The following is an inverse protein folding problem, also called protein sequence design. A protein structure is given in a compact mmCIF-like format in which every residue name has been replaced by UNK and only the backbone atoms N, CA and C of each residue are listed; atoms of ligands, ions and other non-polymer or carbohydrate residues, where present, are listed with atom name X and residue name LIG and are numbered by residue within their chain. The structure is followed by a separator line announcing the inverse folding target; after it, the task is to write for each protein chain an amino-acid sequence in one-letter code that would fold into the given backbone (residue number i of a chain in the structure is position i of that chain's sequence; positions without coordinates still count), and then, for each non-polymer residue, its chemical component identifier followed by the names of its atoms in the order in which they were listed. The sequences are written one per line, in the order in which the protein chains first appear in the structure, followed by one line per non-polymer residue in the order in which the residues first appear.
data_IF_756848701768
#
_entry.id   IF_756848701768
#
_cell.length_a   1.000
_cell.length_b   1.000
_cell.length_c   1.000
_cell.angle_alpha   90.00
_cell.angle_beta   90.00
_cell.angle_gamma   90.00
#
_symmetry.space_group_name_H-M   'P 1'
#
loop_
_entity.id
_entity.type
_entity.pdbx_description
1 polymer ?
#
# COMPACT_ATOMS: atom_id res chain seq x y z
N UNK A 1 -9.75 -51.73 -18.70
CA UNK A 1 -10.16 -50.76 -19.49
C UNK A 1 -11.02 -49.74 -18.73
N UNK A 2 -11.94 -50.15 -18.11
CA UNK A 2 -12.79 -49.65 -17.29
C UNK A 2 -12.48 -48.68 -15.96
N UNK A 3 -11.64 -49.15 -15.64
CA UNK A 3 -10.79 -48.83 -14.23
C UNK A 3 -9.98 -47.54 -14.39
N UNK A 4 -9.50 -47.52 -15.58
CA UNK A 4 -8.44 -46.25 -15.68
C UNK A 4 -9.34 -45.16 -16.50
N UNK A 5 -10.22 -45.76 -17.15
CA UNK A 5 -11.04 -44.66 -18.28
C UNK A 5 -12.36 -44.05 -16.82
N UNK A 6 -12.75 -44.84 -15.56
CA UNK A 6 -13.18 -44.38 -14.23
C UNK A 6 -12.00 -43.23 -13.30
N UNK A 7 -10.63 -43.76 -13.23
CA UNK A 7 -9.87 -43.01 -12.56
C UNK A 7 -9.60 -42.01 -13.39
N UNK A 8 -9.73 -41.75 -15.04
CA UNK A 8 -9.10 -40.51 -15.78
C UNK A 8 -10.47 -39.87 -15.68
N UNK A 9 -11.41 -39.99 -16.20
CA UNK A 9 -12.71 -39.23 -15.40
C UNK A 9 -12.78 -38.45 -14.48
N UNK A 10 -12.48 -39.29 -13.53
CA UNK A 10 -12.46 -38.48 -11.94
C UNK A 10 -11.16 -37.68 -11.90
N UNK A 11 -10.07 -37.72 -12.27
CA UNK A 11 -8.74 -37.09 -12.64
C UNK A 11 -9.57 -35.78 -13.17
N UNK A 12 -9.95 -35.87 -14.47
CA UNK A 12 -10.43 -34.70 -15.35
C UNK A 12 -11.24 -33.80 -14.00
N UNK A 13 -12.51 -34.41 -13.39
CA UNK A 13 -13.34 -33.75 -12.40
C UNK A 13 -12.89 -32.45 -11.66
N UNK A 14 -11.72 -33.76 -11.14
CA UNK A 14 -11.45 -32.63 -10.06
C UNK A 14 -10.28 -31.63 -10.23
N UNK A 15 -9.48 -31.92 -11.28
CA UNK A 15 -8.92 -30.78 -12.31
C UNK A 15 -9.93 -29.48 -12.87
N UNK A 16 -10.79 -29.95 -13.20
CA UNK A 16 -11.85 -29.11 -13.70
C UNK A 16 -12.24 -27.89 -12.34
N UNK A 17 -12.48 -28.86 -11.61
CA UNK A 17 -13.47 -28.21 -9.92
C UNK A 17 -12.02 -27.19 -9.62
N UNK A 18 -10.73 -27.62 -9.76
CA UNK A 18 -9.63 -26.84 -8.88
C UNK A 18 -9.18 -25.76 -9.94
N UNK A 19 -9.58 -25.80 -11.34
CA UNK A 19 -9.46 -24.77 -12.26
C UNK A 19 -10.65 -23.43 -12.14
N UNK A 20 -11.70 -24.24 -12.09
CA UNK A 20 -13.29 -23.33 -11.94
C UNK A 20 -12.59 -22.59 -10.68
N UNK A 21 -12.37 -23.25 -9.57
CA UNK A 21 -12.07 -22.25 -7.65
C UNK A 21 -11.22 -21.48 -8.39
N UNK A 22 -9.93 -21.68 -8.64
CA UNK A 22 -9.38 -20.68 -8.90
C UNK A 22 -9.55 -19.44 -9.79
N UNK A 23 -10.16 -19.88 -10.55
CA UNK A 23 -10.83 -18.39 -11.55
C UNK A 23 -11.90 -18.00 -10.97
N UNK A 24 -12.75 -18.21 -10.14
CA UNK A 24 -13.50 -17.74 -9.19
C UNK A 24 -12.88 -17.02 -8.24
N UNK A 25 -12.03 -17.24 -7.39
CA UNK A 25 -10.81 -16.30 -7.01
C UNK A 25 -10.47 -15.30 -7.61
N UNK A 26 -9.40 -15.72 -8.60
CA UNK A 26 -9.32 -14.68 -9.29
C UNK A 26 -10.44 -13.45 -10.06
N UNK A 27 -11.14 -13.99 -10.44
CA UNK A 27 -12.50 -12.85 -10.39
C UNK A 27 -12.63 -12.26 -9.12
N UNK A 28 -12.84 -12.43 -8.12
CA UNK A 28 -13.90 -11.73 -7.13
C UNK A 28 -12.67 -11.07 -6.43
N UNK A 29 -11.34 -11.60 -6.53
CA UNK A 29 -10.10 -10.33 -6.09
C UNK A 29 -10.54 -9.57 -7.31
N UNK A 30 -10.22 -9.92 -8.69
CA UNK A 30 -10.72 -8.29 -9.78
C UNK A 30 -11.50 -7.50 -9.41
N UNK A 31 -12.90 -8.14 -9.20
CA UNK A 31 -14.00 -7.29 -8.60
C UNK A 31 -13.82 -6.32 -7.49
N UNK A 32 -13.28 -7.07 -6.45
CA UNK A 32 -12.83 -6.28 -5.33
C UNK A 32 -11.48 -5.13 -5.63
N UNK A 33 -10.72 -5.80 -5.72
CA UNK A 33 -9.24 -4.96 -5.76
C UNK A 33 -9.30 -3.50 -6.74
N UNK A 34 -10.36 -3.08 -7.78
CA UNK A 34 -10.71 -2.30 -8.06
C UNK A 34 -11.43 -0.78 -7.20
N UNK A 35 -12.21 -1.40 -6.43
CA UNK A 35 -12.55 -0.46 -5.16
C UNK A 35 -11.90 -0.31 -3.88
N UNK A 36 -10.98 -1.19 -3.99
CA UNK A 36 -10.15 -1.05 -2.48
C UNK A 36 -8.78 0.27 -2.75
N UNK A 37 -8.89 1.18 -1.70
CA UNK A 37 -8.02 2.64 -1.91
C UNK A 37 -7.03 2.95 -0.10
N UNK A 38 -6.54 1.21 -0.04
CA UNK A 38 -6.32 0.74 1.16
C UNK A 38 -5.09 -0.35 1.01
N UNK A 39 -4.04 -0.05 0.85
CA UNK A 39 -2.61 -0.88 0.89
C UNK A 39 -3.14 -2.54 1.53
N UNK A 40 -3.33 -1.91 3.01
CA UNK A 40 -3.59 -3.34 3.93
C UNK A 40 -4.55 -3.82 3.35
N UNK A 41 -5.68 -3.24 2.92
CA UNK A 41 -6.90 -3.77 2.84
C UNK A 41 -7.02 -4.83 1.59
N UNK A 42 -6.36 -4.79 0.54
CA UNK A 42 -5.60 -5.12 -0.50
C UNK A 42 -5.01 -6.32 -0.48
N UNK A 43 -3.63 -6.47 0.37
CA UNK A 43 -3.39 -7.35 0.49
C UNK A 43 -3.77 -8.14 1.39
N UNK A 44 -4.38 -7.56 2.70
CA UNK A 44 -5.22 -9.17 3.15
C UNK A 44 -6.45 -9.90 1.84
N UNK A 45 -7.21 -9.34 1.63
CA UNK A 45 -7.95 -9.77 0.59
C UNK A 45 -7.46 -10.52 -0.56
N UNK A 46 -5.92 -10.45 -1.15
CA UNK A 46 -5.14 -10.79 -1.82
C UNK A 46 -5.06 -12.18 -1.18
N UNK A 47 -4.35 -11.91 0.34
CA UNK A 47 -3.85 -13.52 0.74
C UNK A 47 -5.13 -14.55 1.10
N UNK A 48 -6.39 -13.88 1.36
CA UNK A 48 -7.47 -14.67 1.97
C UNK A 48 -7.61 -15.27 0.60
N UNK A 49 -7.76 -14.85 -0.99
CA UNK A 49 -8.11 -15.61 -1.87
C UNK A 49 -6.90 -16.28 -2.38
N UNK A 50 -5.97 -16.08 -2.27
CA UNK A 50 -4.98 -17.25 -2.67
C UNK A 50 -5.14 -18.09 -2.26
N UNK A 51 -4.86 -18.05 -0.66
CA UNK A 51 -4.75 -19.07 0.08
C UNK A 51 -6.25 -20.19 0.10
N UNK A 52 -7.17 -19.46 -0.52
CA UNK A 52 -8.63 -20.46 -0.51
C UNK A 52 -8.22 -20.73 -1.99
N UNK A 53 -7.62 -20.32 -3.01
CA UNK A 53 -7.37 -20.45 -4.39
C UNK A 53 -6.74 -21.57 -4.35
N UNK A 54 -5.43 -22.24 -3.87
CA UNK A 54 -4.66 -22.74 -3.42
C UNK A 54 -4.32 -23.66 -2.54
N UNK A 55 -5.03 -24.45 -2.27
CA UNK A 55 -5.03 -24.95 -0.80
C UNK A 55 -3.42 -26.18 -0.91
N UNK A 56 -2.99 -25.77 0.01
CA UNK A 56 -1.46 -26.18 0.55
C UNK A 56 -0.41 -25.81 0.30
N UNK A 57 -0.36 -24.15 0.04
CA UNK A 57 -0.04 -23.01 -0.12
C UNK A 57 -0.26 -22.12 1.03
N UNK A 58 0.72 -21.30 1.26
CA UNK A 58 0.63 -20.05 2.14
C UNK A 58 0.72 -18.70 1.45
N UNK A 59 -0.14 -18.10 1.09
CA UNK A 59 0.57 -16.83 0.61
C UNK A 59 1.60 -15.64 1.41
N UNK A 60 2.29 -15.30 1.22
CA UNK A 60 2.97 -14.31 1.96
C UNK A 60 3.56 -12.82 0.70
N UNK A 61 2.95 -11.53 1.22
CA UNK A 61 3.20 -10.41 1.09
C UNK A 61 3.88 -9.68 1.68
N UNK A 62 4.89 -9.42 0.62
CA UNK A 62 6.25 -8.48 1.11
C UNK A 62 6.28 -6.99 0.58
N UNK A 63 6.08 -6.03 0.75
CA UNK A 63 6.22 -4.57 -0.13
C UNK A 63 7.68 -4.14 0.55
N UNK A 64 8.26 -3.22 -0.34
CA UNK A 64 9.36 -2.55 -0.28
C UNK A 64 9.39 -1.28 0.47
N UNK A 65 10.17 -1.38 1.05
CA UNK A 65 10.28 -0.33 2.21
C UNK A 65 11.23 1.21 1.90
N UNK A 66 10.38 2.43 1.74
CA UNK A 66 10.64 3.16 0.96
C UNK A 66 12.04 4.31 1.53
N UNK A 67 12.51 4.09 2.85
CA UNK A 67 13.84 4.09 3.47
C UNK A 67 14.94 3.33 3.61
N UNK A 68 14.88 1.97 3.65
CA UNK A 68 16.00 1.43 3.26
C UNK A 68 15.95 0.31 2.13
N UNK A 69 15.68 0.67 1.06
CA UNK A 69 15.52 0.03 0.14
C UNK A 69 14.98 -1.53 0.80
N UNK A 70 14.86 -2.41 1.76
CA UNK A 70 14.23 -3.65 2.10
C UNK A 70 13.36 -3.97 1.85
N UNK A 71 12.44 -5.24 1.85
CA UNK A 71 11.36 -5.72 1.99
C UNK A 71 10.49 -6.17 3.38
N UNK A 72 9.40 -6.09 3.56
CA UNK A 72 8.99 -6.46 4.89
C UNK A 72 7.77 -7.17 4.64
N UNK A 73 7.47 -7.90 5.65
CA UNK A 73 6.33 -8.52 5.31
C UNK A 73 4.54 -7.98 5.71
N UNK A 74 4.31 -7.63 4.84
CA UNK A 74 2.75 -6.53 5.33
C UNK A 74 1.73 -7.66 5.99
N UNK A 75 1.35 -8.82 5.07
CA UNK A 75 0.49 -9.50 5.86
C UNK A 75 1.01 -10.90 6.86
N UNK A 76 0.72 -11.05 7.80
CA UNK A 76 1.05 -11.83 8.47
C UNK A 76 0.08 -12.94 8.61
N UNK A 77 0.17 -14.33 8.14
CA UNK A 77 -0.74 -14.76 8.56
C UNK A 77 -0.70 -15.57 9.85
N UNK A 78 -2.28 -16.36 10.47
CA UNK A 78 -2.11 -16.76 11.70
C UNK A 78 -0.87 -17.87 11.82
N UNK A 79 -0.61 -18.41 10.95
CA UNK A 79 0.79 -19.45 11.13
C UNK A 79 2.23 -19.03 11.67
N UNK A 80 3.36 -19.21 12.10
CA UNK A 80 4.46 -19.16 12.39
C UNK A 80 5.38 -18.60 11.17
N UNK A 81 5.76 -17.02 11.73
CA UNK A 81 6.88 -15.92 11.03
C UNK A 81 7.75 -16.76 10.09
N UNK A 82 7.86 -16.61 9.32
CA UNK A 82 9.12 -16.91 8.54
C UNK A 82 9.87 -16.72 9.53
N UNK A 83 11.29 -17.85 9.16
CA UNK A 83 12.43 -17.65 10.17
C UNK A 83 13.38 -16.29 9.40
N UNK A 84 14.11 -15.78 9.87
CA UNK A 84 15.22 -14.57 9.39
C UNK A 84 15.92 -15.13 8.11
N UNK A 85 16.33 -16.26 7.99
CA UNK A 85 17.26 -16.80 7.17
C UNK A 85 16.27 -17.17 5.99
N UNK A 86 15.22 -17.43 6.08
CA UNK A 86 14.40 -17.71 4.99
C UNK A 86 13.61 -16.46 4.19
N UNK A 87 13.12 -15.34 4.77
CA UNK A 87 13.05 -13.75 4.64
C UNK A 87 14.57 -13.43 4.06
N UNK A 88 15.44 -13.32 4.29
CA UNK A 88 16.56 -13.05 3.98
C UNK A 88 16.75 -13.40 2.36
N UNK A 89 16.72 -15.14 2.56
CA UNK A 89 16.80 -15.53 0.81
C UNK A 89 16.12 -15.29 -0.03
N UNK A 90 14.68 -14.98 0.42
CA UNK A 90 13.41 -14.58 -0.56
C UNK A 90 13.65 -13.27 -1.11
N UNK A 91 14.03 -12.53 -0.12
CA UNK A 91 14.64 -11.24 -0.56
C UNK A 91 15.48 -11.29 -1.69
N UNK A 92 16.71 -11.91 -1.00
CA UNK A 92 17.99 -11.73 -1.99
C UNK A 92 17.46 -12.59 -3.35
N UNK A 93 16.33 -12.87 -3.40
CA UNK A 93 16.16 -13.59 -5.07
C UNK A 93 15.46 -12.63 -5.87
N UNK A 94 14.64 -11.38 -4.93
CA UNK A 94 14.20 -10.68 -5.78
C UNK A 94 14.94 -9.34 -6.06
N UNK A 95 15.93 -9.16 -5.21
CA UNK A 95 17.26 -8.05 -5.52
C UNK A 95 18.33 -8.37 -6.42
N UNK A 96 18.49 -9.97 -6.53
CA UNK A 96 19.48 -10.26 -7.57
C UNK A 96 19.02 -10.24 -8.94
N UNK A 97 17.40 -10.67 -8.75
CA UNK A 97 16.59 -10.78 -10.53
C UNK A 97 15.59 -10.01 -10.19
N UNK A 98 15.84 -8.79 -9.76
CA UNK A 98 14.27 -8.13 -10.07
C UNK A 98 13.67 -8.29 -11.70
N UNK A 99 13.47 -8.82 -12.00
CA UNK A 99 12.85 -9.35 -13.51
C UNK A 99 12.69 -10.93 -13.91
N UNK A 100 13.08 -11.74 -12.56
CA UNK A 100 13.18 -12.86 -12.64
C UNK A 100 11.86 -13.83 -11.79
N UNK A 101 10.57 -13.95 -12.33
CA UNK A 101 9.45 -14.35 -11.57
C UNK A 101 9.49 -16.34 -11.69
N UNK A 102 9.84 -16.80 -10.41
CA UNK A 102 9.75 -18.27 -10.03
C UNK A 102 8.04 -18.64 -9.65
N UNK A 103 8.23 -20.02 -10.17
CA UNK A 103 6.69 -20.54 -9.98
C UNK A 103 6.27 -19.85 -8.29
N UNK A 104 6.87 -19.62 -7.10
CA UNK A 104 6.84 -19.42 -5.92
C UNK A 104 6.94 -18.24 -5.60
N UNK A 105 7.13 -16.76 -6.38
CA UNK A 105 7.34 -15.57 -6.62
C UNK A 105 6.92 -14.74 -7.57
N UNK A 106 5.59 -14.26 -7.50
CA UNK A 106 5.42 -12.76 -8.55
C UNK A 106 5.63 -11.50 -7.62
N UNK A 107 5.96 -10.92 -8.82
CA UNK A 107 6.21 -9.16 -8.49
C UNK A 107 5.08 -8.25 -8.49
N UNK A 108 5.22 -7.62 -7.59
CA UNK A 108 4.18 -6.57 -7.97
C UNK A 108 4.58 -5.21 -8.11
N UNK A 109 4.45 -4.81 -9.56
CA UNK A 109 5.02 -3.95 -10.14
C UNK A 109 4.37 -2.63 -10.59
N UNK A 110 4.94 -1.47 -10.77
CA UNK A 110 4.39 -0.40 -11.80
C UNK A 110 5.14 -0.15 -12.14
N UNK A 111 4.71 1.17 -13.09
CA UNK A 111 5.70 1.76 -13.66
C UNK A 111 7.16 1.80 -13.79
N UNK A 112 7.85 0.27 -14.35
CA UNK A 112 8.81 -0.19 -14.28
C UNK A 112 9.34 -0.66 -13.06
N UNK A 113 9.05 -0.04 -12.06
CA UNK A 113 9.29 -0.52 -10.67
C UNK A 113 8.78 -1.38 -10.02
N UNK A 114 9.38 -2.38 -8.80
CA UNK A 114 9.05 -3.17 -8.21
C UNK A 114 8.56 -2.51 -6.82
N UNK A 115 7.78 -2.64 -6.45
CA UNK A 115 7.08 -1.83 -5.09
C UNK A 115 6.85 -3.08 -3.84
N UNK A 116 7.19 -4.34 -4.36
CA UNK A 116 6.73 -5.51 -3.70
C UNK A 116 6.98 -7.13 -4.50
N UNK A 117 6.48 -8.51 -3.67
CA UNK A 117 6.21 -9.39 -4.26
C UNK A 117 5.48 -10.21 -3.37
N UNK A 118 5.13 -11.02 -4.17
CA UNK A 118 4.19 -12.33 -2.99
C UNK A 118 4.97 -13.80 -3.52
N UNK A 119 5.18 -14.41 -2.56
CA UNK A 119 5.90 -15.32 -2.06
C UNK A 119 4.87 -16.59 -1.68
N UNK A 120 4.91 -18.06 -2.10
CA UNK A 120 4.13 -18.81 -1.85
C UNK A 120 4.65 -19.70 -1.41
N UNK A 121 4.50 -19.95 0.33
CA UNK A 121 5.51 -20.91 0.93
C UNK A 121 4.84 -22.12 1.46
N UNK A 122 5.07 -23.63 0.63
CA UNK A 122 4.33 -24.60 0.87
C UNK A 122 4.19 -25.31 1.81
N UNK A 123 3.25 -25.70 2.53
CA UNK A 123 2.40 -26.17 3.55
C UNK A 123 2.74 -27.35 3.47
N UNK A 124 3.02 -28.59 2.38
CA UNK A 124 2.24 -29.54 1.66
C UNK A 124 3.34 -29.94 0.66
N UNK A 125 4.53 -31.30 0.90
CA UNK A 125 5.06 -31.90 -0.39
C UNK A 125 4.06 -31.75 -1.64
N UNK A 126 3.83 -30.67 -2.51
CA UNK A 126 3.53 -30.58 -3.32
C UNK A 126 4.44 -29.40 -4.20
N UNK A 127 4.55 -29.58 -5.66
CA UNK A 127 5.29 -28.50 -6.51
C UNK A 127 4.01 -27.52 -7.14
N UNK A 128 4.19 -26.45 -7.06
CA UNK A 128 2.87 -24.98 -7.74
C UNK A 128 3.12 -25.94 -9.20
N UNK A 129 2.01 -26.41 -10.05
CA UNK A 129 1.59 -26.24 -11.47
C UNK A 129 1.69 -24.77 -12.35
N UNK A 130 1.99 -24.98 -13.54
CA UNK A 130 1.88 -24.24 -14.29
C UNK A 130 0.66 -23.26 -14.14
N UNK A 131 -0.56 -23.72 -13.87
CA UNK A 131 -2.02 -22.66 -13.89
C UNK A 131 -2.09 -21.91 -12.49
N UNK A 132 -1.58 -22.64 -11.00
CA UNK A 132 -1.43 -22.38 -10.21
C UNK A 132 -0.37 -20.92 -9.89
N UNK A 133 1.16 -21.53 -10.46
CA UNK A 133 1.71 -19.97 -10.61
C UNK A 133 1.49 -19.10 -11.45
N UNK A 134 0.53 -19.10 -12.90
CA UNK A 134 -0.12 -18.29 -13.41
C UNK A 134 -1.05 -17.70 -12.81
N UNK A 135 -1.91 -18.36 -11.67
CA UNK A 135 -3.38 -17.53 -11.07
C UNK A 135 -2.55 -16.57 -10.05
N UNK A 136 -1.14 -17.27 -9.70
CA UNK A 136 -0.73 -15.98 -8.70
C UNK A 136 -0.20 -14.92 -9.41
N UNK A 137 0.60 -15.36 -10.41
CA UNK A 137 0.85 -14.01 -11.18
C UNK A 137 -0.07 -12.79 -11.96
N UNK A 138 -1.37 -13.78 -12.08
CA UNK A 138 -2.46 -12.73 -12.12
C UNK A 138 -3.23 -11.99 -11.35
N UNK A 139 -3.41 -12.63 -10.19
CA UNK A 139 -3.22 -12.00 -9.11
C UNK A 139 -2.74 -10.46 -8.58
N UNK A 140 -1.10 -10.98 -8.81
CA UNK A 140 -0.19 -10.16 -8.49
C UNK A 140 -0.09 -8.78 -9.49
N UNK A 141 -0.24 -8.69 -10.64
CA UNK A 141 -0.62 -7.90 -11.74
C UNK A 141 -2.06 -7.26 -11.41
N UNK A 142 -3.03 -7.82 -11.16
CA UNK A 142 -4.59 -7.00 -10.49
C UNK A 142 -3.87 -6.15 -9.54
N UNK A 143 -3.21 -6.61 -8.13
CA UNK A 143 -2.61 -5.74 -7.29
C UNK A 143 -1.87 -4.63 -7.44
N UNK A 144 -0.83 -4.81 -8.43
CA UNK A 144 -0.02 -3.68 -9.14
C UNK A 144 -0.43 -2.81 -9.79
N UNK A 145 -2.17 -3.17 -10.39
CA UNK A 145 -2.95 -1.79 -10.82
C UNK A 145 -3.67 -1.52 -9.82
N UNK A 146 -3.96 -2.10 -9.23
CA UNK A 146 -4.64 -1.38 -8.02
C UNK A 146 -3.91 -0.47 -7.13
N UNK A 147 -2.21 -0.61 -6.74
CA UNK A 147 -1.51 -0.32 -5.68
C UNK A 147 -1.39 1.36 -6.78
N UNK A 148 -1.04 0.93 -8.27
CA UNK A 148 -0.71 2.59 -8.74
C UNK A 148 -1.79 3.28 -8.91
N UNK A 149 -2.78 3.15 -8.42
CA UNK A 149 -4.86 3.74 -8.19
C UNK A 149 -4.38 4.27 -6.99
N UNK A 150 -4.01 3.33 -5.73
CA UNK A 150 -3.54 3.76 -4.31
C UNK A 150 -2.95 5.02 -3.95
N UNK A 151 -1.76 4.92 -4.73
CA UNK A 151 -0.63 5.81 -4.85
C UNK A 151 -0.95 7.05 -5.48
N UNK A 152 -1.98 7.14 -6.58
CA UNK A 152 -2.07 8.19 -7.14
C UNK A 152 -3.44 9.07 -6.01
N UNK A 153 -4.19 8.03 -5.95
CA UNK A 153 -5.12 8.68 -4.72
C UNK A 153 -4.79 8.95 -3.61
N UNK A 154 -3.53 8.64 -3.09
CA UNK A 154 -3.16 9.17 -1.70
C UNK A 154 -1.80 10.31 -2.21
N UNK A 155 -1.51 10.48 -3.13
CA UNK A 155 -1.00 11.21 -3.87
C UNK A 155 -2.01 12.89 -4.03
N UNK A 156 -3.19 12.80 -4.37
CA UNK A 156 -3.46 13.44 -5.14
C UNK A 156 -4.47 14.13 -3.71
N UNK A 157 -4.96 13.18 -2.96
CA UNK A 157 -5.45 13.43 -1.13
C UNK A 157 -4.24 14.32 -0.05
N UNK A 158 -2.86 14.46 -0.52
CA UNK A 158 -2.15 15.18 0.13
C UNK A 158 -1.76 16.31 -0.08
N UNK A 159 -1.95 16.45 -1.26
CA UNK A 159 -2.07 17.68 -2.17
C UNK A 159 -3.17 18.17 -1.77
N UNK A 160 -4.41 17.88 -1.92
CA UNK A 160 -5.68 17.79 -1.37
C UNK A 160 -5.47 19.13 -0.29
N UNK A 161 -4.93 18.71 0.82
CA UNK A 161 -4.55 19.09 2.35
C UNK A 161 -4.07 18.80 2.90
N UNK A 162 -2.69 19.58 2.33
CA UNK A 162 -1.28 20.76 2.71
C UNK A 162 -1.59 21.55 1.57
N UNK A 163 -0.88 22.65 2.59
CA UNK A 163 -0.66 24.02 1.72
C UNK A 163 0.66 23.74 0.95
N UNK A 164 0.99 23.97 -0.22
CA UNK A 164 1.75 23.59 -1.58
C UNK A 164 3.05 24.74 -0.87
N UNK A 165 2.93 25.61 -0.18
CA UNK A 165 4.66 26.77 -0.29
C UNK A 165 5.01 26.21 1.42
N UNK A 166 4.27 25.74 2.32
CA UNK A 166 4.32 25.68 3.48
C UNK A 166 4.82 24.02 3.80
N UNK A 167 4.03 23.50 3.27
CA UNK A 167 3.56 21.86 3.28
C UNK A 167 3.19 21.70 4.85
N UNK A 168 2.42 22.65 5.78
CA UNK A 168 1.47 22.83 6.38
C UNK A 168 0.17 21.52 6.13
N UNK A 169 -0.67 21.49 7.20
CA UNK A 169 -2.00 21.35 6.44
C UNK A 169 -3.12 22.49 6.19
N UNK A 170 -3.48 22.24 5.13
CA UNK A 170 -4.44 23.79 4.55
C UNK A 170 -5.62 23.82 5.14
N UNK A 171 -6.16 25.11 4.86
CA UNK A 171 -7.32 25.69 5.70
C UNK A 171 -8.62 24.72 5.51
N UNK A 172 -8.77 24.07 4.48
CA UNK A 172 -10.04 23.24 4.18
C UNK A 172 -10.14 21.76 4.76
N UNK A 173 -8.87 21.31 5.18
CA UNK A 173 -8.59 20.40 6.24
C UNK A 173 -8.92 20.93 7.58
N UNK A 174 -8.17 21.84 8.06
CA UNK A 174 -8.40 22.68 9.30
C UNK A 174 -9.79 22.39 9.60
N UNK A 175 -10.76 22.74 8.79
CA UNK A 175 -11.85 22.52 9.23
C UNK A 175 -12.73 21.04 9.02
N UNK A 176 -12.17 20.48 8.72
CA UNK A 176 -12.33 18.59 8.17
C UNK A 176 -11.67 18.51 9.63
N UNK A 177 -10.91 18.67 10.02
CA UNK A 177 -9.99 18.08 11.39
C UNK A 177 -10.71 18.56 12.58
N UNK A 178 -10.93 19.97 12.75
CA UNK A 178 -12.17 20.52 13.55
C UNK A 178 -13.59 19.46 13.79
N UNK A 179 -14.06 18.92 12.83
CA UNK A 179 -15.11 18.24 12.90
C UNK A 179 -15.45 16.62 13.64
N UNK A 180 -13.64 16.39 13.69
CA UNK A 180 -13.48 14.90 13.87
C UNK A 180 -14.78 14.88 15.15
N UNK A 181 -15.34 13.48 15.30
CA UNK A 181 -15.83 13.05 16.55
C UNK A 181 -14.48 12.82 17.63
N UNK A 182 -14.70 13.29 18.49
CA UNK A 182 -13.30 13.13 19.28
C UNK A 182 -12.14 14.37 19.74
N UNK A 183 -12.07 15.11 18.93
CA UNK A 183 -11.45 16.53 18.65
C UNK A 183 -11.77 17.43 19.93
N UNK A 184 -13.34 17.68 19.91
CA UNK A 184 -14.19 18.21 20.98
C UNK A 184 -14.35 17.65 22.42
N UNK A 185 -14.14 16.42 22.23
CA UNK A 185 -14.45 16.27 23.71
C UNK A 185 -13.51 16.16 24.77
N UNK A 186 -11.87 16.11 24.21
CA UNK A 186 -10.72 16.68 24.84
C UNK A 186 -10.03 17.86 25.24
N UNK A 187 -9.99 18.18 26.36
CA UNK A 187 -9.12 19.63 26.88
C UNK A 187 -8.19 19.72 25.43
N UNK A 188 -8.15 20.53 24.28
CA UNK A 188 -7.47 21.24 23.50
C UNK A 188 -7.76 22.79 23.72
N UNK A 189 -5.97 23.03 23.49
CA UNK A 189 -5.42 24.41 23.01
C UNK A 189 -5.85 24.91 22.00
N UNK A 190 -6.08 25.90 21.45
CA UNK A 190 -5.60 26.65 19.82
C UNK A 190 -5.35 27.76 19.86
N UNK A 191 -3.99 27.66 19.30
CA UNK A 191 -3.16 28.98 18.99
C UNK A 191 -3.83 29.64 17.49
N UNK A 192 -3.98 30.70 17.61
CA UNK A 192 -4.36 31.36 16.16
C UNK A 192 -3.41 32.63 15.92
N UNK A 193 -2.36 32.22 14.61
CA UNK A 193 -1.18 33.21 14.60
C UNK A 193 -1.30 34.73 13.32
N UNK A 194 -1.65 35.12 13.89
CA UNK A 194 -0.90 36.30 12.08
C UNK A 194 0.12 37.04 12.26
N UNK A 195 1.06 37.27 11.10
CA UNK A 195 2.06 38.01 10.93
C UNK A 195 1.83 39.50 10.77
N UNK A 196 1.69 40.37 11.19
CA UNK A 196 1.72 41.70 10.93
C UNK A 196 2.69 42.33 10.18
N UNK A 197 1.58 43.40 9.20
CA UNK A 197 2.25 43.97 8.39
C UNK A 197 2.88 42.90 6.80
N UNK A 198 2.53 41.88 7.04
CA UNK A 198 3.63 40.89 6.00
C UNK A 198 3.30 40.90 4.52
N UNK A 199 1.81 41.96 4.14
CA UNK A 199 1.47 42.72 2.98
C UNK A 199 3.10 43.79 2.49
N UNK A 200 3.11 44.16 3.80
CA UNK A 200 4.47 45.81 3.36
C UNK A 200 5.73 45.11 3.51
N UNK A 201 5.92 44.02 4.38
CA UNK A 201 7.31 43.23 4.20
C UNK A 201 7.29 42.58 2.65
N UNK A 202 6.57 42.26 2.11
CA UNK A 202 6.28 41.48 0.77
C UNK A 202 7.05 42.71 -0.73
N UNK A 203 6.16 44.12 -0.17
CA UNK A 203 6.25 45.18 -1.09
C UNK A 203 7.42 45.84 -0.79
N UNK A 204 8.03 45.62 0.20
CA UNK A 204 9.34 46.63 0.43
C UNK A 204 10.92 45.00 -0.12
N UNK A 205 10.37 43.79 -0.19
CA UNK A 205 11.46 42.76 -0.27
C UNK A 205 10.81 41.93 -1.02
N UNK A 206 10.20 41.97 -1.38
CA UNK A 206 9.59 40.93 -2.68
C UNK A 206 9.05 39.64 -1.94
N UNK A 207 7.85 39.50 -2.99
CA UNK A 207 7.10 37.87 -2.29
C UNK A 207 7.67 36.56 -2.27
N UNK A 208 9.27 36.58 -2.79
CA UNK A 208 9.77 35.32 -2.44
C UNK A 208 10.88 35.32 -1.41
N UNK A 209 10.68 36.64 -0.86
CA UNK A 209 11.51 36.94 0.71
C UNK A 209 10.30 36.66 1.41
N UNK A 210 8.98 36.50 1.31
CA UNK A 210 7.88 36.57 2.27
C UNK A 210 8.01 35.05 2.42
N UNK A 211 7.83 34.66 1.20
CA UNK A 211 7.38 32.93 0.88
C UNK A 211 8.87 32.07 1.70
N UNK A 212 9.98 32.27 1.74
CA UNK A 212 10.82 32.40 2.65
C UNK A 212 10.73 32.12 4.53
N UNK A 213 10.02 33.61 4.93
CA UNK A 213 9.42 33.63 5.77
C UNK A 213 8.24 32.76 6.47
N UNK A 214 7.49 32.60 5.39
CA UNK A 214 6.65 31.65 5.95
C UNK A 214 6.60 30.24 6.17
N UNK A 215 8.06 29.78 4.81
CA UNK A 215 8.25 28.36 5.45
C UNK A 215 8.95 28.42 6.23
N UNK A 216 10.24 28.90 6.96
CA UNK A 216 10.73 29.06 8.15
C UNK A 216 9.56 29.08 9.33
N UNK A 217 8.59 29.95 9.18
CA UNK A 217 7.93 29.92 10.60
C UNK A 217 7.53 28.48 10.16
N UNK A 218 6.51 27.75 9.73
CA UNK A 218 5.90 26.45 9.34
C UNK A 218 6.97 25.51 10.06
N UNK A 219 8.53 25.60 9.07
CA UNK A 219 8.93 24.45 10.10
C UNK A 219 9.49 24.80 11.64
N UNK A 220 9.15 25.82 11.85
CA UNK A 220 9.46 26.61 13.45
C UNK A 220 7.87 25.85 14.15
N UNK A 221 6.93 26.21 13.52
CA UNK A 221 6.23 25.29 14.31
C UNK A 221 5.86 23.94 14.52
N UNK A 222 6.06 23.21 13.31
CA UNK A 222 6.42 21.92 13.33
C UNK A 222 7.39 21.47 14.44
N UNK A 223 8.42 22.00 14.17
CA UNK A 223 9.93 22.20 15.22
C UNK A 223 9.39 21.79 16.71
N UNK A 224 8.58 22.65 17.33
CA UNK A 224 7.91 22.49 18.46
C UNK A 224 6.71 22.39 18.87
N UNK A 225 5.74 21.57 17.57
CA UNK A 225 4.37 20.99 18.44
C UNK A 225 4.89 19.35 18.41
N UNK A 226 4.54 19.52 19.84
CA UNK A 226 4.94 17.93 20.08
C UNK A 226 3.58 16.94 19.98
N UNK A 227 2.43 17.84 19.91
CA UNK A 227 1.59 16.92 20.23
C UNK A 227 0.21 17.36 19.37
N UNK A 228 0.29 17.81 18.43
CA UNK A 228 -0.69 18.58 18.06
C UNK A 228 -0.25 18.66 16.34
N UNK A 229 -1.60 19.74 15.68
CA UNK A 229 -1.38 19.77 14.27
C UNK A 229 -1.39 21.34 13.87
N UNK A 230 -0.54 21.50 12.74
CA UNK A 230 -0.38 22.79 12.42
C UNK A 230 -1.08 23.22 10.98
N UNK A 231 -1.76 24.33 10.94
CA UNK A 231 -2.25 24.81 10.02
C UNK A 231 -1.73 25.81 9.59
N UNK A 232 -1.83 25.70 7.92
CA UNK A 232 -1.90 27.31 7.55
C UNK A 232 -3.59 27.87 7.09
N UNK A 233 -3.77 28.95 7.44
CA UNK A 233 -5.43 29.18 7.17
C UNK A 233 -5.72 30.01 6.36
N UNK A 234 -4.18 31.34 6.00
CA UNK A 234 -4.34 32.16 5.26
C UNK A 234 -3.30 32.36 4.78
N UNK A 235 -3.36 33.53 3.95
CA UNK A 235 -1.62 33.82 3.63
C UNK A 235 -0.51 34.28 4.56
N UNK A 236 -0.89 34.55 5.61
CA UNK A 236 -0.34 34.88 6.37
C UNK A 236 -0.61 34.60 8.23
N UNK A 237 -1.75 33.92 8.04
CA UNK A 237 -2.24 32.99 8.96
C UNK A 237 -1.76 31.54 9.29
N UNK A 238 -1.57 31.42 10.48
CA UNK A 238 -1.70 29.93 11.20
C UNK A 238 -2.43 29.45 12.06
#
# INVERSE_FOLDING_TARGET
VLVVAFARKRLEDILNQKLKHMLEGLRKFQDRAASILNRKELFANMHDILDDAIPGWESRIFEKNINDDGYHEVVQSGHIPLGEDEVERVCGIVEQEETKETPEIALLKYDNMVCGFVYMERLRESKLNYREADCIRQMANIASGSLKNIDAYEKVYQVSIHDELTGLYNRSYCGVYLRRDGVLGEERGFLYMDMDNFKLYNDLYGEQTGDRILQWCAKRFLDNVENGEVFRVGSNEF
#
